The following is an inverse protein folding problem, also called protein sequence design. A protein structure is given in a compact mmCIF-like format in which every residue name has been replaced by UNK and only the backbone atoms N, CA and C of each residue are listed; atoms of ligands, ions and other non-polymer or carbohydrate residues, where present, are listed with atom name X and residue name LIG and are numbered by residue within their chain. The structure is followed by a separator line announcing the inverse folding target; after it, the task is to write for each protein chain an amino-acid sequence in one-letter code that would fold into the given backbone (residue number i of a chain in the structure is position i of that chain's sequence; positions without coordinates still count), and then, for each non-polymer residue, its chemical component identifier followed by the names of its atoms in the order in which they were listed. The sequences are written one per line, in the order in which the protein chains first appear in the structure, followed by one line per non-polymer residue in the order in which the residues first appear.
data_IF_872389612977
#
_entry.id   IF_872389612977
#
_cell.length_a   1.000
_cell.length_b   1.000
_cell.length_c   1.000
_cell.angle_alpha   90.00
_cell.angle_beta   90.00
_cell.angle_gamma   90.00
#
_symmetry.space_group_name_H-M   'P 1'
#
loop_
_entity.id
_entity.type
_entity.pdbx_description
1 polymer ?
#
# COMPACT_ATOMS: atom_id res chain seq x y z
N UNK A 1 -8.07 11.69 -9.39
CA UNK A 1 -7.79 10.90 -10.62
C UNK A 1 -8.28 9.95 -11.20
N UNK A 2 -9.40 9.76 -11.83
CA UNK A 2 -9.80 8.49 -12.99
C UNK A 2 -8.85 7.85 -14.22
N UNK A 3 -8.50 6.86 -13.90
CA UNK A 3 -7.43 6.39 -14.98
C UNK A 3 -8.48 5.07 -15.95
N UNK A 4 -8.36 5.36 -16.95
CA UNK A 4 -8.97 4.54 -18.21
C UNK A 4 -8.13 3.88 -19.13
N UNK A 5 -8.28 2.53 -18.96
CA UNK A 5 -7.51 1.45 -19.99
C UNK A 5 -8.42 0.94 -20.80
N UNK A 6 -7.88 1.10 -22.41
CA UNK A 6 -8.61 0.28 -22.95
C UNK A 6 -7.20 -0.87 -23.69
N UNK A 7 -7.59 -2.19 -23.63
CA UNK A 7 -6.49 -2.98 -23.76
C UNK A 7 -7.39 -3.79 -25.53
N UNK A 8 -6.41 -3.69 -26.32
CA UNK A 8 -6.90 -4.44 -28.19
C UNK A 8 -6.36 -5.39 -27.96
N UNK A 9 -6.42 -7.19 -28.56
CA UNK A 9 -6.17 -8.27 -28.74
C UNK A 9 -6.86 -8.37 -29.87
N UNK A 10 -5.71 -9.21 -31.08
CA UNK A 10 -6.24 -10.26 -31.74
C UNK A 10 -6.58 -11.69 -31.40
N UNK A 11 -5.83 -12.25 -30.42
CA UNK A 11 -5.42 -13.74 -29.44
C UNK A 11 -6.61 -13.57 -28.28
N UNK A 12 -7.33 -14.67 -28.85
CA UNK A 12 -8.20 -14.73 -27.44
C UNK A 12 -8.08 -16.69 -27.34
N UNK A 13 -8.39 -16.72 -25.72
CA UNK A 13 -8.85 -18.20 -25.79
C UNK A 13 -10.28 -18.77 -25.27
N UNK A 14 -10.47 -19.87 -25.61
CA UNK A 14 -11.43 -20.73 -25.07
C UNK A 14 -10.90 -22.04 -24.45
N UNK A 15 -11.69 -21.80 -22.74
CA UNK A 15 -11.01 -23.25 -22.13
C UNK A 15 -12.77 -23.97 -22.01
N UNK A 16 -12.12 -25.35 -21.83
CA UNK A 16 -13.26 -26.26 -21.83
C UNK A 16 -12.11 -27.51 -21.03
N UNK A 17 -13.19 -28.34 -20.63
CA UNK A 17 -12.12 -29.63 -20.02
C UNK A 17 -12.33 -30.80 -20.99
N UNK A 18 -11.86 -31.83 -20.85
CA UNK A 18 -11.81 -32.93 -21.88
C UNK A 18 -12.19 -34.05 -20.96
N UNK A 19 -13.06 -34.53 -20.90
CA UNK A 19 -13.41 -35.92 -20.00
C UNK A 19 -13.11 -37.10 -20.26
N UNK A 20 -12.19 -37.25 -21.46
CA UNK A 20 -11.74 -38.38 -21.70
C UNK A 20 -9.95 -38.40 -21.52
N UNK A 21 -9.64 -37.34 -21.82
CA UNK A 21 -8.04 -37.27 -21.27
C UNK A 21 -7.79 -36.00 -19.85
N UNK A 22 -9.41 -36.23 -18.89
CA UNK A 22 -8.95 -35.55 -17.58
C UNK A 22 -8.09 -34.48 -17.50
N UNK A 23 -8.60 -33.50 -18.51
CA UNK A 23 -7.13 -32.28 -18.64
C UNK A 23 -8.13 -30.90 -19.33
N UNK A 24 -7.13 -29.79 -19.02
CA UNK A 24 -7.92 -28.43 -19.82
C UNK A 24 -7.67 -28.75 -20.89
N UNK A 25 -8.54 -28.26 -21.56
CA UNK A 25 -8.39 -27.96 -23.31
C UNK A 25 -8.06 -26.35 -23.59
N UNK A 26 -7.26 -25.94 -23.58
CA UNK A 26 -6.80 -24.23 -24.16
C UNK A 26 -6.87 -24.31 -25.94
N UNK A 27 -8.37 -23.78 -26.31
CA UNK A 27 -8.03 -23.54 -27.53
C UNK A 27 -7.86 -21.91 -28.36
N UNK A 28 -7.00 -21.57 -28.66
CA UNK A 28 -6.38 -20.24 -29.26
C UNK A 28 -7.26 -19.96 -30.60
N UNK A 29 -8.34 -18.88 -30.15
CA UNK A 29 -9.26 -18.17 -30.63
C UNK A 29 -8.61 -16.48 -31.90
N UNK A 30 -8.92 -17.00 -32.80
CA UNK A 30 -8.18 -15.62 -34.09
C UNK A 30 -9.16 -14.49 -34.15
N UNK A 31 -8.94 -13.52 -33.78
CA UNK A 31 -9.81 -12.50 -34.11
C UNK A 31 -9.57 -11.19 -33.33
N UNK A 32 -10.62 -10.20 -33.32
CA UNK A 32 -10.32 -8.64 -32.91
C UNK A 32 -11.03 -9.07 -31.59
N UNK A 33 -10.46 -7.99 -30.53
CA UNK A 33 -11.76 -8.23 -28.89
C UNK A 33 -10.59 -7.42 -28.26
N UNK A 34 -11.73 -7.06 -27.24
CA UNK A 34 -10.90 -5.94 -26.53
C UNK A 34 -12.03 -5.84 -24.85
N UNK A 35 -11.12 -5.77 -23.73
CA UNK A 35 -11.51 -5.08 -22.60
C UNK A 35 -10.93 -3.96 -22.15
N UNK A 36 -12.13 -2.90 -21.15
CA UNK A 36 -11.81 -1.98 -20.77
C UNK A 36 -11.94 -2.29 -19.08
N UNK A 37 -10.94 -1.41 -18.69
CA UNK A 37 -10.75 -0.76 -17.36
C UNK A 37 -10.44 0.07 -17.04
N UNK A 38 -10.94 0.57 -15.50
CA UNK A 38 -11.01 1.83 -15.06
C UNK A 38 -10.77 1.89 -13.08
N UNK A 39 -9.79 2.75 -13.07
CA UNK A 39 -10.52 2.87 -11.30
C UNK A 39 -9.79 4.83 -11.16
N UNK A 40 -10.48 4.76 -9.93
CA UNK A 40 -10.51 6.39 -8.94
C UNK A 40 -9.78 6.25 -8.20
N UNK A 41 -9.35 7.28 -7.69
CA UNK A 41 -8.59 7.80 -6.68
C UNK A 41 -9.13 9.10 -6.62
N UNK A 42 -9.14 9.43 -5.22
CA UNK A 42 -8.74 10.75 -4.77
C UNK A 42 -7.85 10.80 -3.39
N UNK A 43 -7.60 12.05 -3.01
CA UNK A 43 -6.69 12.04 -1.80
C UNK A 43 -6.56 13.59 -1.61
N UNK A 44 -6.69 13.86 0.11
CA UNK A 44 -6.58 15.11 0.23
C UNK A 44 -5.52 14.70 1.34
N UNK A 45 -5.02 15.69 1.74
CA UNK A 45 -3.30 16.69 2.54
C UNK A 45 -3.44 18.06 2.55
N UNK A 46 -2.92 18.37 3.60
CA UNK A 46 -2.41 19.98 4.36
C UNK A 46 -0.83 19.41 4.94
N UNK A 47 -0.67 20.74 5.27
CA UNK A 47 0.42 21.34 5.93
C UNK A 47 -0.22 21.95 7.15
N UNK A 48 1.05 21.54 8.08
CA UNK A 48 0.52 21.97 9.64
C UNK A 48 1.66 22.31 9.90
N UNK A 49 2.23 23.65 10.32
CA UNK A 49 3.70 23.88 11.21
C UNK A 49 3.30 24.46 12.45
N UNK A 50 4.07 23.93 13.58
CA UNK A 50 4.26 23.99 14.52
C UNK A 50 5.63 24.88 14.91
N UNK A 51 5.84 25.74 15.67
CA UNK A 51 7.03 26.45 15.92
C UNK A 51 7.27 26.58 17.42
N UNK A 52 8.33 26.19 17.95
CA UNK A 52 8.65 26.21 19.27
C UNK A 52 10.00 27.23 19.26
N UNK A 53 9.98 28.15 19.97
CA UNK A 53 10.78 29.37 20.19
C UNK A 53 11.08 29.13 21.79
N UNK A 54 12.66 29.29 21.72
CA UNK A 54 13.58 29.05 23.18
C UNK A 54 13.88 30.61 23.21
N UNK A 55 13.86 31.36 22.57
CA UNK A 55 14.87 32.47 22.51
C UNK A 55 16.14 32.87 22.07
N UNK A 56 16.86 33.36 21.71
CA UNK A 56 17.78 33.90 21.26
C UNK A 56 19.26 34.25 22.09
N UNK A 57 19.17 33.83 23.03
CA UNK A 57 20.30 33.77 23.98
C UNK A 57 20.30 32.09 24.26
N UNK A 58 19.61 31.44 24.07
CA UNK A 58 19.92 29.79 24.01
C UNK A 58 20.49 28.95 22.59
N UNK A 59 20.77 27.87 22.79
CA UNK A 59 21.73 27.56 22.13
C UNK A 59 20.80 26.63 20.48
N UNK A 60 19.89 26.42 21.41
CA UNK A 60 18.71 26.21 20.41
C UNK A 60 17.37 27.10 20.57
N UNK A 61 17.73 28.13 19.31
CA UNK A 61 16.90 29.31 19.67
C UNK A 61 15.09 29.24 19.25
N UNK A 62 15.01 27.86 18.16
CA UNK A 62 14.01 27.24 17.63
C UNK A 62 13.90 25.97 17.31
N UNK A 63 12.79 25.55 16.98
CA UNK A 63 12.16 24.00 16.70
C UNK A 63 11.06 24.31 15.90
N UNK A 64 11.65 24.19 14.39
CA UNK A 64 10.37 24.15 13.61
C UNK A 64 9.56 23.03 13.00
N UNK A 65 8.79 21.95 13.58
CA UNK A 65 7.96 21.04 13.30
C UNK A 65 6.91 21.20 12.16
N UNK A 66 7.28 20.42 10.98
CA UNK A 66 6.29 20.31 9.93
C UNK A 66 5.65 18.66 9.46
N UNK A 67 4.33 18.95 9.47
CA UNK A 67 3.32 17.53 9.34
C UNK A 67 2.55 17.70 8.24
N UNK A 68 2.51 16.63 7.43
CA UNK A 68 1.87 16.81 6.53
C UNK A 68 0.89 15.38 6.49
N UNK A 69 -0.40 15.34 7.29
CA UNK A 69 -0.80 14.48 6.76
C UNK A 69 -2.10 14.61 5.85
N UNK A 70 -2.20 12.97 5.57
CA UNK A 70 -2.90 12.85 4.00
C UNK A 70 -3.68 11.71 3.78
N UNK A 71 -4.78 11.75 3.15
CA UNK A 71 -5.80 10.57 3.40
C UNK A 71 -6.07 10.63 1.48
N UNK A 72 -5.87 9.13 1.46
CA UNK A 72 -6.59 9.03 -0.03
C UNK A 72 -7.55 7.62 -0.06
N UNK A 73 -8.30 7.55 -1.14
CA UNK A 73 -9.29 6.73 -1.54
C UNK A 73 -9.08 6.39 -2.88
N UNK A 74 -9.24 4.92 -2.88
CA UNK A 74 -8.70 3.97 -3.94
C UNK A 74 -10.06 3.20 -4.54
N UNK A 75 -10.11 2.76 -5.27
CA UNK A 75 -11.24 1.54 -5.93
C UNK A 75 -11.00 1.69 -7.17
N UNK A 76 -10.98 -0.05 -7.45
CA UNK A 76 -10.84 -0.57 -8.15
C UNK A 76 -11.97 -1.41 -8.50
N UNK A 77 -13.18 -1.39 -9.80
CA UNK A 77 -13.85 -1.93 -10.29
C UNK A 77 -14.00 -3.56 -10.01
N UNK A 78 -14.77 -4.46 -10.13
CA UNK A 78 -14.94 -5.80 -10.23
C UNK A 78 -14.37 -5.97 -11.90
N UNK A 79 -14.09 -6.55 -13.04
CA UNK A 79 -14.34 -6.76 -14.16
C UNK A 79 -14.61 -8.07 -14.73
N UNK A 80 -15.91 -8.89 -13.51
CA UNK A 80 -16.48 -10.44 -14.40
C UNK A 80 -16.73 -10.36 -15.37
N UNK A 81 -17.57 -8.79 -15.92
CA UNK A 81 -18.29 -9.95 -17.16
C UNK A 81 -17.16 -9.98 -18.33
N UNK A 82 -15.76 -9.87 -17.92
CA UNK A 82 -14.68 -10.42 -19.09
C UNK A 82 -14.64 -12.21 -18.92
N UNK A 83 -15.04 -12.55 -17.54
CA UNK A 83 -14.72 -14.07 -17.09
C UNK A 83 -15.86 -14.83 -17.08
N UNK A 84 -15.44 -16.38 -17.67
CA UNK A 84 -15.78 -17.09 -18.45
C UNK A 84 -15.88 -18.43 -17.29
N UNK A 85 -16.97 -19.14 -17.29
CA UNK A 85 -17.02 -21.00 -16.51
C UNK A 85 -16.61 -22.06 -17.17
N UNK A 86 -15.85 -22.95 -17.11
CA UNK A 86 -15.93 -23.92 -17.26
C UNK A 86 -15.92 -24.85 -16.29
N UNK A 87 -16.50 -26.55 -16.58
CA UNK A 87 -16.56 -27.41 -15.81
C UNK A 87 -15.57 -28.40 -15.54
N UNK A 88 -14.96 -28.87 -14.69
CA UNK A 88 -14.00 -29.65 -14.63
C UNK A 88 -14.60 -30.87 -13.76
N UNK A 89 -14.57 -32.35 -13.80
CA UNK A 89 -14.25 -33.01 -12.72
C UNK A 89 -13.67 -33.08 -11.79
N UNK A 90 -14.44 -33.04 -10.14
CA UNK A 90 -14.02 -33.03 -8.89
C UNK A 90 -12.99 -34.18 -8.59
N UNK A 91 -12.17 -33.93 -7.95
CA UNK A 91 -11.21 -35.15 -7.42
C UNK A 91 -11.90 -36.53 -6.91
N UNK A 92 -13.16 -36.00 -6.59
CA UNK A 92 -14.11 -37.35 -5.77
C UNK A 92 -14.28 -37.89 -7.27
N UNK A 93 -14.61 -37.60 -8.07
CA UNK A 93 -15.01 -38.24 -9.76
C UNK A 93 -16.94 -38.54 -9.39
N UNK A 94 -17.16 -37.50 -8.62
CA UNK A 94 -18.74 -37.66 -8.45
C UNK A 94 -18.82 -35.95 -8.51
N UNK A 95 -17.86 -35.18 -8.81
CA UNK A 95 -19.37 -33.98 -8.93
C UNK A 95 -18.35 -33.15 -9.96
N UNK A 96 -18.80 -31.89 -10.63
CA UNK A 96 -18.05 -31.45 -10.67
C UNK A 96 -18.27 -29.99 -10.32
N UNK A 97 -16.72 -29.27 -10.24
CA UNK A 97 -16.24 -27.92 -9.90
C UNK A 97 -16.64 -26.97 -11.51
N UNK A 98 -16.65 -25.40 -11.04
CA UNK A 98 -16.88 -24.58 -12.12
C UNK A 98 -15.56 -23.90 -11.84
N UNK A 99 -14.69 -23.87 -12.75
CA UNK A 99 -13.27 -22.92 -12.88
C UNK A 99 -13.62 -21.42 -13.47
N UNK A 100 -13.26 -20.72 -12.80
CA UNK A 100 -13.08 -19.46 -13.97
C UNK A 100 -11.95 -18.95 -14.86
N UNK A 101 -12.17 -18.41 -16.01
CA UNK A 101 -11.13 -18.34 -16.54
C UNK A 101 -11.11 -16.81 -17.09
N UNK A 102 -10.52 -16.15 -17.80
CA UNK A 102 -10.87 -14.66 -18.57
C UNK A 102 -9.94 -15.37 -20.16
N UNK A 103 -10.80 -14.98 -21.25
CA UNK A 103 -10.39 -15.48 -22.49
C UNK A 103 -9.82 -14.18 -23.22
N UNK A 104 -8.85 -12.98 -22.21
CA UNK A 104 -8.09 -12.53 -22.46
C UNK A 104 -6.48 -12.91 -21.72
N UNK A 105 -6.23 -14.16 -20.67
CA UNK A 105 -5.31 -14.60 -19.96
C UNK A 105 -4.04 -14.39 -20.78
N UNK A 106 -3.76 -15.08 -22.05
CA UNK A 106 -2.91 -14.64 -22.74
C UNK A 106 -2.45 -13.82 -23.35
N UNK A 107 -3.20 -12.71 -23.03
CA UNK A 107 -2.96 -11.12 -23.76
C UNK A 107 -1.64 -10.28 -23.00
N UNK A 108 -1.11 -10.06 -24.45
CA UNK A 108 0.15 -9.08 -24.32
C UNK A 108 -0.08 -8.08 -22.76
N UNK A 109 -0.94 -7.93 -22.45
CA UNK A 109 -1.22 -6.75 -21.39
C UNK A 109 -2.08 -7.43 -20.06
N UNK A 110 -2.00 -8.36 -20.06
CA UNK A 110 -2.34 -8.84 -18.28
C UNK A 110 -3.88 -9.49 -19.23
N UNK A 111 -4.85 -9.86 -17.60
CA UNK A 111 -5.89 -9.96 -17.39
C UNK A 111 -6.86 -8.99 -16.86
N UNK A 112 -8.36 -8.65 -17.11
CA UNK A 112 -8.37 -7.56 -16.07
C UNK A 112 -8.60 -8.37 -14.76
N UNK A 113 -9.14 -7.22 -13.50
CA UNK A 113 -9.34 -7.80 -12.30
C UNK A 113 -10.47 -8.44 -12.58
N UNK A 114 -10.68 -9.05 -11.53
CA UNK A 114 -11.98 -10.31 -11.05
C UNK A 114 -12.86 -9.45 -9.69
N UNK A 115 -11.91 -8.97 -8.86
CA UNK A 115 -12.16 -8.70 -7.72
C UNK A 115 -12.37 -7.17 -7.45
N UNK A 116 -13.24 -7.29 -6.97
CA UNK A 116 -13.44 -5.39 -6.48
C UNK A 116 -12.58 -5.16 -5.77
N UNK A 117 -11.95 -4.06 -5.31
CA UNK A 117 -10.92 -3.71 -4.43
C UNK A 117 -11.47 -2.04 -4.00
N UNK A 118 -10.79 -1.95 -2.40
CA UNK A 118 -11.45 -0.46 -1.96
C UNK A 118 -10.71 0.01 -0.39
N UNK A 119 -9.72 0.89 -1.01
CA UNK A 119 -9.01 0.90 0.16
C UNK A 119 -8.91 2.57 0.63
N UNK A 120 -9.41 2.55 1.96
CA UNK A 120 -8.34 4.37 2.44
C UNK A 120 -7.30 3.92 2.91
N UNK A 121 -6.06 4.93 2.65
CA UNK A 121 -4.58 4.93 2.25
C UNK A 121 -4.50 6.17 3.74
N UNK A 122 -4.04 6.01 4.71
CA UNK A 122 -3.73 6.91 5.41
C UNK A 122 -1.86 7.74 5.42
N UNK A 123 -1.58 8.56 5.65
CA UNK A 123 -0.26 8.76 5.80
C UNK A 123 -0.37 10.19 6.60
N UNK A 124 1.24 10.13 7.33
CA UNK A 124 1.90 11.38 7.82
C UNK A 124 2.99 11.50 7.45
N UNK A 125 3.63 12.30 7.36
CA UNK A 125 5.15 12.75 7.06
C UNK A 125 5.51 13.49 7.99
N UNK A 126 6.42 13.66 8.16
CA UNK A 126 7.04 15.13 9.56
C UNK A 126 8.92 15.56 9.01
N UNK A 127 8.92 16.68 9.24
CA UNK A 127 10.44 17.16 10.04
C UNK A 127 10.36 17.75 10.67
N UNK A 128 11.31 17.89 10.97
CA UNK A 128 12.21 18.57 11.75
C UNK A 128 13.20 19.26 11.83
N UNK A 129 13.32 21.05 11.49
CA UNK A 129 14.36 21.67 11.82
C UNK A 129 14.37 22.49 13.09
N UNK A 130 15.59 23.09 13.62
CA UNK A 130 16.06 23.67 14.29
C UNK A 130 16.97 24.69 13.86
N UNK A 131 16.67 26.02 14.65
CA UNK A 131 17.64 26.76 14.58
C UNK A 131 18.44 26.77 15.65
N UNK A 132 19.45 26.79 15.22
CA UNK A 132 20.69 26.97 16.58
C UNK A 132 21.46 28.33 16.11
N UNK A 133 21.99 28.74 17.30
CA UNK A 133 22.97 29.67 17.68
C UNK A 133 24.63 29.25 17.15
N UNK A 134 24.81 30.21 15.81
CA UNK A 134 26.09 29.65 15.22
C UNK A 134 27.11 29.71 16.37
N UNK A 135 28.38 28.97 16.40
CA UNK A 135 29.71 28.85 16.64
C UNK A 135 30.43 29.96 16.62
N UNK A 136 30.60 30.71 15.27
CA UNK A 136 31.00 31.82 15.06
C UNK A 136 30.44 33.07 15.29
N UNK A 137 31.27 33.47 16.49
CA UNK A 137 30.75 35.33 17.28
C UNK A 137 30.28 36.67 16.38
N UNK A 138 31.05 36.22 15.04
CA UNK A 138 30.48 37.39 13.93
C UNK A 138 29.86 36.92 13.03
N UNK A 139 29.15 35.33 12.92
CA UNK A 139 27.86 35.11 12.04
C UNK A 139 26.48 36.30 13.01
N UNK A 140 25.99 36.90 11.41
CA UNK A 140 24.57 37.67 11.59
C UNK A 140 23.38 36.92 11.55
N UNK A 141 23.46 35.43 11.39
CA UNK A 141 22.01 34.50 10.92
C UNK A 141 22.51 32.97 11.79
N UNK A 142 21.29 32.62 12.41
CA UNK A 142 21.21 31.31 12.92
C UNK A 142 21.53 30.50 12.31
N UNK A 143 22.44 29.53 12.23
CA UNK A 143 22.21 28.12 11.56
C UNK A 143 21.14 27.61 11.38
N UNK A 144 20.70 27.01 10.33
CA UNK A 144 19.33 25.89 10.55
C UNK A 144 20.10 24.38 10.16
N UNK A 145 19.20 23.76 10.68
CA UNK A 145 19.98 22.42 11.21
C UNK A 145 18.56 21.26 11.52
N UNK A 146 18.67 20.16 10.17
CA UNK A 146 17.82 18.81 10.12
C UNK A 146 17.78 18.35 11.28
N UNK A 147 16.85 18.25 12.58
CA UNK A 147 17.08 17.35 13.44
C UNK A 147 16.52 15.81 12.91
N UNK A 148 15.70 16.05 12.02
CA UNK A 148 14.99 15.06 11.44
C UNK A 148 14.42 15.18 10.16
N UNK A 149 15.01 14.81 8.96
CA UNK A 149 15.01 15.08 7.62
C UNK A 149 13.97 14.29 7.21
N UNK A 150 13.32 13.01 7.70
CA UNK A 150 11.98 12.72 7.38
C UNK A 150 11.58 11.65 8.49
N UNK A 151 10.24 11.63 8.87
CA UNK A 151 9.39 10.51 9.69
C UNK A 151 8.13 10.12 9.03
N UNK A 152 8.04 9.36 8.38
CA UNK A 152 7.27 8.94 7.44
C UNK A 152 6.28 7.72 8.33
N UNK A 153 4.92 8.14 8.85
CA UNK A 153 3.53 6.85 8.82
C UNK A 153 2.99 6.56 7.78
N UNK A 154 2.85 5.18 7.05
CA UNK A 154 1.82 5.19 6.38
C UNK A 154 1.01 3.83 7.01
N UNK A 155 0.08 3.59 6.27
CA UNK A 155 -1.41 2.60 6.48
C UNK A 155 -2.11 2.54 5.87
N UNK A 156 -2.84 1.58 5.09
CA UNK A 156 -4.31 1.23 4.48
C UNK A 156 -5.25 0.40 5.01
N UNK A 157 -6.61 0.98 5.03
CA UNK A 157 -7.48 0.39 5.35
C UNK A 157 -8.17 -0.38 4.45
N UNK A 158 -8.51 -1.67 3.93
CA UNK A 158 -9.25 -2.29 3.32
C UNK A 158 -10.33 -2.20 3.43
N UNK A 159 -11.46 -1.86 2.61
CA UNK A 159 -12.92 -1.19 2.80
C UNK A 159 -13.88 -2.56 2.33
N UNK A 160 -12.84 -3.06 1.49
CA UNK A 160 -13.90 -4.66 0.84
C UNK A 160 -13.33 -5.76 1.05
N UNK A 161 -12.00 -5.95 2.13
CA UNK A 161 -12.19 -7.22 3.10
C UNK A 161 -13.24 -7.42 4.20
N UNK A 162 -12.83 -8.70 4.28
CA UNK A 162 -14.10 -9.03 5.74
C UNK A 162 -13.56 -9.43 6.35
N UNK A 163 -11.67 -9.24 6.52
CA UNK A 163 -11.11 -9.38 7.80
C UNK A 163 -9.72 -8.80 7.47
N UNK A 164 -9.26 -8.59 8.39
CA UNK A 164 -7.71 -8.23 8.88
C UNK A 164 -7.78 -6.61 7.98
N UNK A 165 -8.62 -5.84 7.92
CA UNK A 165 -8.25 -4.90 7.21
C UNK A 165 -7.36 -3.60 7.51
N UNK A 166 -7.06 -3.56 8.30
CA UNK A 166 -6.00 -2.90 9.00
C UNK A 166 -4.80 -3.11 8.61
N UNK A 167 -3.70 -2.53 7.18
CA UNK A 167 -2.61 -2.98 7.42
C UNK A 167 -1.69 -2.71 8.09
N UNK A 168 -0.64 -3.41 8.82
CA UNK A 168 0.60 -2.49 9.25
C UNK A 168 0.97 -1.38 9.39
N UNK A 169 0.83 -0.56 10.43
CA UNK A 169 1.67 0.77 10.35
C UNK A 169 3.15 0.97 9.73
N UNK A 170 3.81 1.59 8.69
CA UNK A 170 4.95 1.54 7.89
C UNK A 170 5.55 2.81 8.97
N UNK A 171 6.30 2.47 9.57
CA UNK A 171 7.47 3.37 9.96
C UNK A 171 8.75 3.86 9.12
N UNK A 172 8.78 4.87 8.67
CA UNK A 172 10.13 5.23 8.03
C UNK A 172 10.72 6.53 8.42
N UNK A 173 12.01 6.93 8.69
CA UNK A 173 12.86 7.80 8.98
C UNK A 173 14.37 7.70 8.67
N UNK A 174 14.12 9.26 8.35
CA UNK A 174 16.21 9.22 8.28
C UNK A 174 16.49 11.13 8.41
N UNK A 175 17.48 10.84 8.95
CA UNK A 175 18.69 12.47 9.12
C UNK A 175 19.86 12.40 9.26
N UNK A 176 20.45 13.70 8.63
CA UNK A 176 22.35 13.81 8.28
C UNK A 176 22.20 14.48 9.57
N UNK A 177 23.47 14.09 9.80
CA UNK A 177 24.27 14.29 10.80
C UNK A 177 25.54 15.26 10.44
N UNK A 178 26.32 15.90 11.23
CA UNK A 178 27.82 16.17 11.25
C UNK A 178 27.83 17.18 10.13
N UNK A 179 27.22 17.88 9.33
CA UNK A 179 26.79 18.80 8.31
C UNK A 179 27.18 17.41 7.50
N UNK A 180 26.26 16.96 7.07
CA UNK A 180 25.96 15.58 5.85
C UNK A 180 26.54 14.79 5.78
N UNK A 181 27.64 14.76 7.15
CA UNK A 181 29.43 13.19 6.60
C UNK A 181 28.28 11.92 7.79
N UNK A 182 27.27 12.08 8.08
CA UNK A 182 26.77 10.83 8.61
C UNK A 182 24.93 10.94 7.95
N UNK A 183 24.82 9.91 7.16
CA UNK A 183 23.20 10.04 7.16
C UNK A 183 22.70 8.59 8.49
N UNK A 184 21.66 8.76 9.01
CA UNK A 184 20.97 7.48 9.64
C UNK A 184 19.82 7.39 8.94
N UNK A 185 19.48 6.28 8.26
CA UNK A 185 18.19 5.82 8.55
C UNK A 185 17.26 4.80 9.10
N UNK A 186 16.30 4.92 9.19
CA UNK A 186 15.89 3.68 9.85
C UNK A 186 14.43 3.49 9.65
N UNK A 187 13.84 2.14 9.52
CA UNK A 187 12.51 1.84 9.61
C UNK A 187 11.74 0.41 10.51
N UNK A 188 10.33 0.88 10.39
CA UNK A 188 9.98 -0.58 10.76
C UNK A 188 8.31 -0.82 10.56
N UNK A 189 8.33 -2.19 11.15
CA UNK A 189 6.65 -2.18 10.84
C UNK A 189 5.48 -3.02 12.06
N UNK A 190 4.93 -2.14 12.12
CA UNK A 190 4.41 -2.35 13.51
C UNK A 190 2.24 -3.09 13.05
N UNK A 191 2.54 -3.79 13.62
CA UNK A 191 1.46 -4.94 12.79
C UNK A 191 0.17 -4.70 14.43
N UNK A 192 -1.07 -4.17 13.62
CA UNK A 192 -1.97 -3.80 15.26
C UNK A 192 -2.52 -5.18 15.38
N UNK A 193 -2.19 -6.71 14.69
CA UNK A 193 -3.21 -7.55 14.51
C UNK A 193 -2.27 -8.81 15.80
N UNK A 194 -3.18 -9.57 16.49
CA UNK A 194 -2.68 -10.42 17.17
C UNK A 194 -2.19 -11.80 16.44
N UNK A 195 -1.20 -12.82 17.05
CA UNK A 195 -1.20 -14.16 16.53
C UNK A 195 -1.99 -14.79 17.64
N UNK A 196 -1.64 -16.04 16.89
CA UNK A 196 -2.62 -17.39 17.84
C UNK A 196 -1.50 -18.09 17.68
N UNK A 197 -1.36 -19.46 18.45
CA UNK A 197 -0.41 -20.25 18.84
C UNK A 197 0.14 -20.70 17.73
N UNK A 198 0.06 -20.60 16.61
CA UNK A 198 0.57 -21.18 15.31
C UNK A 198 1.36 -20.05 15.19
N UNK A 199 1.39 -19.00 15.43
CA UNK A 199 2.08 -17.75 14.80
C UNK A 199 1.31 -17.07 13.51
N UNK A 200 -0.11 -17.58 13.34
CA UNK A 200 -0.83 -16.77 12.64
C UNK A 200 -1.44 -15.65 12.72
N UNK A 201 -1.29 -14.88 12.34
CA UNK A 201 -2.55 -13.67 12.15
C UNK A 201 -4.02 -13.95 12.44
N UNK A 202 -4.57 -13.01 13.55
CA UNK A 202 -6.07 -13.34 13.41
C UNK A 202 -6.65 -12.04 13.69
N UNK A 203 -8.16 -12.28 13.20
CA UNK A 203 -8.70 -10.86 13.34
C UNK A 203 -8.92 -9.98 14.60
N UNK A 204 -7.78 -10.07 15.84
CA UNK A 204 -8.44 -9.79 16.56
C UNK A 204 -7.17 -8.51 16.78
N UNK A 205 -7.72 -7.32 17.52
CA UNK A 205 -6.26 -6.44 17.89
C UNK A 205 -5.69 -6.83 19.06
N UNK A 206 -4.49 -6.80 18.51
CA UNK A 206 -3.05 -7.24 19.80
C UNK A 206 -3.17 -6.50 21.36
N UNK A 207 -4.03 -5.27 21.18
CA UNK A 207 -4.31 -4.68 22.36
C UNK A 207 -5.50 -5.40 22.87
N UNK A 208 -6.44 -6.04 22.13
CA UNK A 208 -7.37 -6.58 23.10
C UNK A 208 -7.14 -7.86 23.59
N UNK A 209 -6.08 -8.42 22.82
CA UNK A 209 -5.52 -9.45 23.52
C UNK A 209 -4.39 -9.46 24.60
N UNK A 210 -4.62 -8.52 25.09
CA UNK A 210 -3.61 -8.26 25.92
C UNK A 210 -2.11 -7.47 26.11
N UNK A 211 -2.09 -7.55 24.97
CA UNK A 211 -0.47 -6.97 24.19
C UNK A 211 -0.64 -4.96 23.91
N UNK A 212 0.38 -4.90 23.41
CA UNK A 212 0.90 -3.68 23.30
C UNK A 212 -0.16 -3.21 21.84
N UNK A 213 -0.52 -1.95 21.82
CA UNK A 213 -1.30 -1.55 20.83
C UNK A 213 -0.51 -2.02 19.47
N UNK A 214 0.70 -1.96 19.16
CA UNK A 214 1.00 -2.58 18.16
C UNK A 214 2.22 -3.55 18.19
N UNK A 215 2.42 -4.19 17.39
CA UNK A 215 3.75 -5.97 17.62
C UNK A 215 4.55 -5.33 16.79
N UNK A 216 5.74 -5.38 16.83
CA UNK A 216 6.81 -4.87 15.65
C UNK A 216 6.83 -5.87 15.37
N UNK A 217 6.76 -5.99 13.72
CA UNK A 217 6.91 -7.50 12.38
C UNK A 217 8.33 -7.31 11.96
N UNK A 218 8.88 -6.03 11.61
CA UNK A 218 10.40 -5.51 11.19
C UNK A 218 10.74 -4.60 11.74
N UNK A 219 11.89 -4.58 11.61
CA UNK A 219 12.90 -3.55 11.52
C UNK A 219 14.01 -3.51 10.63
#
# INVERSE_FOLDING_TARGET
SANYKENWTFNTINKTYDTETESEVVTPLKGFDSYRTYNFSTSVGTTVYGMFDFGEDKKIQAIRHVMRPSISYNINPAFDQYYETYEVISADGMTTDQVDYTRFENSLFGSPGKVFSSSVGLSLNNNLEAKIRDKDSTATEAKKVFLLNSLNFSTNYNVAGDSLNWSPVRLSGGTQLLDNKLSVNFGATLDPYALDNNNTKVNTFNIDNGGSLFRLSSA
#
